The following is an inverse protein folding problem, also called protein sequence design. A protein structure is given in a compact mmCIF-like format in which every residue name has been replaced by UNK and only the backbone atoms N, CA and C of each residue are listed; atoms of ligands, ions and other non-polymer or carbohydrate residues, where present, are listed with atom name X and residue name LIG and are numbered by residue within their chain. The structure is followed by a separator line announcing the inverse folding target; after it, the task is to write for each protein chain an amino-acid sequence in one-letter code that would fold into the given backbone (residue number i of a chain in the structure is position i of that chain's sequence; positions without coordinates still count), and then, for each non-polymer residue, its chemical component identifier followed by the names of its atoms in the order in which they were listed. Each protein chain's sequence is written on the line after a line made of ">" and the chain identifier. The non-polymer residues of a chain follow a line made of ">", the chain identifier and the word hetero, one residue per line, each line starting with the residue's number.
data_IF_511426461447
#
_entry.id   IF_511426461447
#
_cell.length_a   1.000
_cell.length_b   1.000
_cell.length_c   1.000
_cell.angle_alpha   90.00
_cell.angle_beta   90.00
_cell.angle_gamma   90.00
#
_symmetry.space_group_name_H-M   'P 1'
#
loop_
_entity.id
_entity.type
_entity.pdbx_description
1 polymer ?
#
# COMPACT_ATOMS: atom_id res chain seq x y z
N UNK A 1 23.65 -63.61 4.31
CA UNK A 1 23.14 -62.33 4.57
C UNK A 1 23.70 -61.33 4.94
N UNK A 2 24.39 -60.23 3.91
CA UNK A 2 24.83 -59.33 3.66
C UNK A 2 24.39 -57.73 3.87
N UNK A 3 24.81 -57.52 5.30
CA UNK A 3 23.73 -56.22 5.96
C UNK A 3 24.93 -55.02 5.64
N UNK A 4 24.14 -54.47 5.23
CA UNK A 4 24.59 -52.99 4.37
C UNK A 4 25.21 -51.96 5.56
N UNK A 5 26.47 -51.83 5.41
CA UNK A 5 27.10 -50.66 6.16
C UNK A 5 27.04 -49.80 5.10
N UNK A 6 26.30 -48.68 4.68
CA UNK A 6 26.43 -47.55 4.01
C UNK A 6 27.18 -46.51 4.87
N UNK A 7 28.55 -46.46 4.70
CA UNK A 7 29.15 -45.16 5.15
C UNK A 7 28.61 -43.98 5.01
N UNK A 8 27.80 -43.47 5.67
CA UNK A 8 27.29 -42.22 5.76
C UNK A 8 28.52 -41.65 6.12
N UNK A 9 29.29 -41.19 4.78
CA UNK A 9 30.40 -39.80 4.63
C UNK A 9 29.90 -38.66 4.97
N UNK A 10 29.55 -38.43 6.61
CA UNK A 10 28.94 -36.93 6.83
C UNK A 10 30.52 -36.04 6.25
N UNK A 11 30.50 -35.18 4.71
CA UNK A 11 31.14 -34.21 4.57
C UNK A 11 31.06 -33.31 5.91
N UNK A 12 32.18 -33.12 6.42
CA UNK A 12 32.06 -31.72 7.10
C UNK A 12 32.37 -29.68 5.87
N UNK A 13 31.61 -29.88 5.03
CA UNK A 13 31.59 -28.88 4.23
C UNK A 13 30.85 -27.37 5.20
N UNK A 14 30.20 -27.62 5.75
CA UNK A 14 29.96 -26.00 6.53
C UNK A 14 30.67 -25.50 8.00
N UNK A 15 32.04 -25.64 8.21
CA UNK A 15 32.96 -25.33 8.78
C UNK A 15 33.25 -23.74 8.54
N UNK A 16 32.36 -22.98 7.95
CA UNK A 16 32.76 -21.92 7.53
C UNK A 16 31.33 -20.25 7.71
N UNK A 17 30.35 -20.88 8.78
CA UNK A 17 29.61 -19.74 9.60
C UNK A 17 30.00 -19.67 10.93
N UNK A 18 30.70 -19.04 11.10
CA UNK A 18 31.10 -18.76 12.76
C UNK A 18 29.47 -17.79 12.79
N UNK A 19 28.50 -18.61 13.30
CA UNK A 19 27.76 -17.35 13.93
C UNK A 19 28.16 -16.03 14.56
N UNK A 20 28.01 -14.99 13.64
CA UNK A 20 28.59 -13.58 14.40
C UNK A 20 28.72 -14.19 16.11
N UNK A 21 29.72 -13.80 16.72
CA UNK A 21 30.18 -13.97 18.17
C UNK A 21 29.18 -12.52 18.42
N UNK A 22 28.17 -13.25 19.84
CA UNK A 22 26.92 -11.98 20.22
C UNK A 22 27.87 -11.24 21.16
N UNK A 23 28.09 -10.67 20.53
CA UNK A 23 29.10 -9.28 21.89
C UNK A 23 27.60 -8.80 22.57
N UNK A 24 28.67 -8.68 24.11
CA UNK A 24 27.47 -8.34 24.77
C UNK A 24 26.91 -7.07 24.69
N UNK A 25 27.25 -6.11 23.77
CA UNK A 25 27.08 -5.12 23.19
C UNK A 25 26.15 -5.00 22.06
N UNK A 26 26.38 -6.69 21.14
CA UNK A 26 25.31 -6.71 19.75
C UNK A 26 23.84 -7.35 20.45
N UNK A 27 23.97 -8.04 21.53
CA UNK A 27 22.82 -8.35 22.11
C UNK A 27 22.01 -7.12 22.90
N UNK A 28 22.71 -6.22 23.52
CA UNK A 28 22.05 -5.08 24.04
C UNK A 28 21.53 -3.87 22.95
N UNK A 29 21.83 -4.05 21.45
CA UNK A 29 21.42 -3.28 20.38
C UNK A 29 20.12 -3.77 20.62
N UNK A 30 20.64 -4.96 19.98
CA UNK A 30 19.81 -5.92 19.69
C UNK A 30 17.87 -5.58 20.64
N UNK A 31 18.54 -5.64 21.75
CA UNK A 31 16.91 -5.50 22.75
C UNK A 31 16.75 -4.16 22.84
N UNK A 32 17.94 -3.07 23.14
CA UNK A 32 16.98 -1.85 22.31
C UNK A 32 16.34 -1.14 21.27
N UNK A 33 16.54 -1.98 20.30
CA UNK A 33 16.24 -2.00 19.04
C UNK A 33 14.75 -2.63 19.33
N UNK A 34 14.22 -3.61 19.87
CA UNK A 34 13.09 -4.65 19.98
C UNK A 34 12.37 -3.50 20.67
N UNK A 35 12.58 -2.99 22.15
CA UNK A 35 11.99 -2.08 22.86
C UNK A 35 11.48 -0.89 21.74
N UNK A 36 12.48 -0.24 20.73
CA UNK A 36 12.20 1.30 20.88
C UNK A 36 11.51 1.01 19.41
N UNK A 37 11.11 -0.69 18.50
CA UNK A 37 10.16 -0.49 17.76
C UNK A 37 8.94 -0.80 18.48
N UNK A 38 8.76 -1.48 19.53
CA UNK A 38 7.71 -1.81 20.06
C UNK A 38 6.92 -0.07 21.11
N UNK A 39 7.72 0.81 21.33
CA UNK A 39 7.35 2.13 21.91
C UNK A 39 7.17 2.96 21.05
N UNK A 40 7.84 2.80 19.49
CA UNK A 40 7.07 3.88 18.71
C UNK A 40 5.88 2.76 18.04
N UNK A 41 5.53 1.99 17.74
CA UNK A 41 4.21 1.55 17.55
C UNK A 41 3.08 1.95 18.92
N UNK A 42 3.54 1.36 19.78
CA UNK A 42 2.85 2.08 20.85
C UNK A 42 2.42 3.79 20.94
N UNK A 43 3.48 4.82 20.69
CA UNK A 43 2.75 6.42 20.50
C UNK A 43 2.47 6.77 19.49
N UNK A 44 2.72 6.12 18.63
CA UNK A 44 1.98 6.31 17.06
C UNK A 44 0.46 5.94 17.43
N UNK A 45 -0.35 5.37 18.33
CA UNK A 45 -1.61 5.04 18.53
C UNK A 45 -2.26 6.71 19.54
N UNK A 46 -1.33 7.16 19.73
CA UNK A 46 -1.64 8.10 20.93
C UNK A 46 -1.58 9.47 20.02
N UNK A 47 -2.56 10.47 20.14
CA UNK A 47 -2.65 12.08 19.87
C UNK A 47 -1.73 12.86 20.69
N UNK A 48 -0.25 12.98 20.38
CA UNK A 48 1.27 13.15 20.85
C UNK A 48 1.52 14.07 19.50
N UNK A 49 1.95 15.05 19.65
CA UNK A 49 2.86 15.99 18.68
C UNK A 49 3.89 14.91 18.26
N UNK A 50 4.43 14.93 17.33
CA UNK A 50 5.23 13.72 16.86
C UNK A 50 6.80 14.38 17.12
N UNK A 51 7.32 15.67 18.00
CA UNK A 51 8.30 16.08 18.17
C UNK A 51 8.31 15.29 19.73
N UNK A 52 7.40 15.87 20.58
CA UNK A 52 7.14 15.19 22.08
C UNK A 52 7.00 13.23 22.22
N UNK A 53 6.80 12.52 20.65
CA UNK A 53 7.20 11.29 20.90
C UNK A 53 8.74 11.16 20.59
N UNK A 54 8.93 11.41 19.83
CA UNK A 54 10.49 11.48 19.40
C UNK A 54 11.67 11.56 20.57
N UNK A 55 10.21 12.47 21.70
CA UNK A 55 11.74 13.15 22.68
C UNK A 55 11.27 11.91 23.78
N UNK A 56 9.83 11.77 24.12
CA UNK A 56 9.57 10.47 24.69
C UNK A 56 10.20 9.65 24.33
N UNK A 57 10.55 8.66 22.95
CA UNK A 57 11.32 7.45 22.91
C UNK A 57 12.33 7.74 23.36
N UNK A 58 13.52 8.28 23.09
CA UNK A 58 14.66 8.59 23.40
C UNK A 58 14.99 8.48 24.58
N UNK A 59 13.98 9.31 25.25
CA UNK A 59 14.32 9.64 27.18
C UNK A 59 13.90 8.13 27.44
N UNK A 60 13.09 7.40 26.81
CA UNK A 60 12.54 6.11 27.61
C UNK A 60 13.86 5.08 27.52
N UNK A 61 14.46 5.05 25.85
CA UNK A 61 15.62 4.29 25.88
C UNK A 61 17.05 4.42 26.50
N UNK A 62 16.99 5.71 26.75
CA UNK A 62 18.10 6.27 27.54
C UNK A 62 18.21 5.69 29.05
N UNK A 63 16.98 5.91 29.29
CA UNK A 63 16.78 5.33 30.66
C UNK A 63 16.87 3.85 30.98
N UNK A 64 16.03 3.03 29.89
CA UNK A 64 16.22 1.47 29.58
C UNK A 64 17.73 0.77 29.08
N UNK A 65 18.56 1.72 28.62
CA UNK A 65 20.37 1.37 28.40
C UNK A 65 20.87 1.04 29.74
N UNK A 66 20.16 1.95 30.63
CA UNK A 66 20.64 1.68 32.30
C UNK A 66 20.34 0.18 32.60
N UNK A 67 19.06 -0.07 32.17
CA UNK A 67 18.72 -1.88 32.75
C UNK A 67 18.19 -2.20 32.23
N UNK A 68 18.63 -2.59 31.20
CA UNK A 68 17.67 -3.60 29.75
C UNK A 68 17.19 -4.91 30.39
N UNK A 69 17.82 -5.11 31.46
CA UNK A 69 17.05 -6.63 31.51
C UNK A 69 17.37 -7.64 31.42
N UNK A 70 17.49 -9.18 31.38
CA UNK A 70 17.47 -9.95 30.76
C UNK A 70 17.25 -10.58 29.52
N UNK A 71 16.64 -10.20 28.97
CA UNK A 71 15.28 -10.84 27.74
C UNK A 71 14.76 -9.82 27.12
N UNK A 72 14.71 -9.43 25.81
CA UNK A 72 14.23 -8.73 25.20
C UNK A 72 12.52 -8.59 25.37
N UNK A 73 11.63 -9.18 25.82
CA UNK A 73 10.50 -9.31 26.26
C UNK A 73 10.53 -8.79 27.68
N UNK A 74 11.55 -8.54 28.69
CA UNK A 74 11.98 -7.97 29.54
C UNK A 74 12.20 -6.57 29.23
N UNK A 75 13.23 -6.08 28.04
CA UNK A 75 13.28 -5.09 27.43
C UNK A 75 12.08 -3.78 27.46
N UNK A 76 11.20 -5.11 26.44
CA UNK A 76 10.03 -4.31 26.14
C UNK A 76 8.96 -3.59 27.14
N UNK A 77 8.53 -4.68 27.94
CA UNK A 77 7.68 -4.36 29.30
C UNK A 77 8.19 -3.28 29.94
N UNK A 78 9.80 -3.01 30.38
CA UNK A 78 10.25 -2.18 31.22
C UNK A 78 9.90 -1.11 29.94
N UNK A 79 10.53 -0.55 29.11
CA UNK A 79 10.01 0.51 27.72
C UNK A 79 8.81 0.81 28.13
N UNK A 80 7.44 -0.09 27.73
CA UNK A 80 6.12 0.57 27.93
C UNK A 80 6.30 1.30 29.44
N UNK A 81 6.69 0.58 30.39
CA UNK A 81 6.14 1.18 31.79
C UNK A 81 7.25 2.12 31.73
N UNK A 82 7.92 2.35 31.50
CA UNK A 82 9.01 3.97 31.49
C UNK A 82 8.45 4.55 30.58
N UNK A 83 7.71 4.26 29.25
CA UNK A 83 7.53 5.32 28.69
C UNK A 83 5.66 5.51 29.25
N UNK A 84 5.03 4.56 29.76
CA UNK A 84 3.92 5.34 31.19
C UNK A 84 4.15 6.27 31.92
N UNK A 85 5.25 5.79 32.55
CA UNK A 85 5.78 6.79 33.71
C UNK A 85 5.82 8.39 33.63
N UNK A 86 6.97 8.79 32.00
CA UNK A 86 6.77 9.96 31.38
C UNK A 86 5.78 10.32 30.76
N UNK A 87 4.77 9.63 30.58
CA UNK A 87 3.61 10.22 29.76
C UNK A 87 2.36 10.98 31.27
N UNK A 88 3.27 9.99 32.57
CA UNK A 88 1.98 10.62 33.96
C UNK A 88 2.56 11.46 33.99
N UNK A 89 4.26 11.93 34.10
CA UNK A 89 4.78 12.87 34.61
C UNK A 89 4.64 14.50 34.02
N UNK A 90 4.16 13.93 32.69
CA UNK A 90 4.17 15.21 31.52
C UNK A 90 2.51 15.61 31.52
N UNK A 91 1.85 16.67 31.56
CA UNK A 91 1.34 17.61 31.25
C UNK A 91 1.41 17.73 29.52
N UNK A 92 1.24 16.83 29.12
CA UNK A 92 1.24 16.81 27.63
C UNK A 92 -0.14 17.85 27.07
N UNK A 93 0.08 18.79 26.79
CA UNK A 93 -0.94 19.59 26.15
C UNK A 93 -1.65 18.61 24.69
N UNK A 94 -2.50 18.03 25.64
CA UNK A 94 -3.81 17.21 24.21
C UNK A 94 -4.36 18.82 23.41
N UNK A 95 -3.18 18.81 22.39
CA UNK A 95 -3.88 19.43 21.32
C UNK A 95 -4.79 18.61 20.71
N UNK A 96 -6.03 18.21 21.00
CA UNK A 96 -7.11 18.23 20.95
C UNK A 96 -7.48 19.77 19.51
N UNK A 97 -6.63 19.22 18.43
CA UNK A 97 -7.08 20.01 16.90
C UNK A 97 -8.48 19.75 17.26
N UNK A 98 -9.90 19.95 17.11
CA UNK A 98 -10.73 19.41 17.38
C UNK A 98 -10.82 19.08 15.67
N UNK A 99 -11.07 18.09 15.21
CA UNK A 99 -11.24 17.37 13.72
C UNK A 99 -11.96 18.43 13.12
N UNK A 100 -12.19 18.83 12.17
CA UNK A 100 -13.16 19.19 11.21
C UNK A 100 -14.26 18.10 11.44
N UNK A 101 -15.13 19.16 11.63
CA UNK A 101 -16.64 18.16 12.32
C UNK A 101 -17.03 17.26 11.36
N UNK A 102 -16.82 16.12 12.10
CA UNK A 102 -17.05 14.69 11.10
C UNK A 102 -18.97 15.25 10.51
N UNK A 103 -18.88 15.85 9.35
CA UNK A 103 -20.06 16.20 7.92
C UNK A 103 -20.17 14.34 8.19
N UNK A 104 -21.05 13.50 8.27
CA UNK A 104 -21.73 12.63 8.17
C UNK A 104 -22.43 13.27 6.62
N UNK A 105 -21.84 14.01 5.66
CA UNK A 105 -22.52 13.78 4.05
C UNK A 105 -22.18 12.32 3.84
N UNK A 106 -23.25 11.25 4.16
CA UNK A 106 -24.07 10.30 3.15
C UNK A 106 -23.30 10.66 1.85
N UNK A 107 -22.06 10.38 1.60
CA UNK A 107 -21.44 10.92 0.33
C UNK A 107 -22.32 10.56 -0.65
N UNK A 108 -22.90 10.59 -1.50
CA UNK A 108 -24.16 9.97 -2.50
C UNK A 108 -23.42 9.11 -3.50
N UNK A 109 -23.74 7.96 -3.78
CA UNK A 109 -22.88 7.00 -4.55
C UNK A 109 -22.52 7.55 -5.97
N UNK A 110 -23.28 8.42 -6.34
CA UNK A 110 -22.99 8.78 -7.55
C UNK A 110 -21.29 9.98 -7.43
N UNK A 111 -20.94 10.48 -6.05
CA UNK A 111 -19.87 11.28 -5.88
C UNK A 111 -18.71 10.53 -5.91
N UNK A 112 -18.60 8.86 -5.99
CA UNK A 112 -17.32 8.28 -5.42
C UNK A 112 -17.16 7.64 -6.83
N UNK A 113 -18.29 7.44 -7.56
CA UNK A 113 -17.60 7.51 -9.07
C UNK A 113 -17.07 8.62 -9.66
N UNK A 114 -16.50 9.40 -9.88
CA UNK A 114 -16.06 10.98 -10.14
C UNK A 114 -14.60 10.74 -10.18
N UNK A 115 -14.35 9.33 -11.43
CA UNK A 115 -13.42 9.24 -12.37
C UNK A 115 -13.71 10.52 -13.27
N UNK A 116 -13.10 11.71 -13.27
CA UNK A 116 -12.79 12.70 -14.14
C UNK A 116 -12.53 12.18 -15.55
N UNK A 117 -12.09 11.72 -15.22
CA UNK A 117 -11.73 10.94 -16.86
C UNK A 117 -12.49 10.08 -17.75
N UNK A 118 -13.34 9.12 -16.62
CA UNK A 118 -14.33 8.44 -17.70
C UNK A 118 -15.41 9.25 -17.91
N UNK A 119 -16.08 10.57 -17.18
CA UNK A 119 -17.04 11.43 -17.87
C UNK A 119 -16.56 11.94 -19.35
N UNK A 120 -15.16 12.53 -19.34
CA UNK A 120 -14.52 12.89 -20.39
C UNK A 120 -14.71 12.10 -21.34
N UNK A 121 -13.86 11.06 -21.18
CA UNK A 121 -14.06 9.45 -22.08
C UNK A 121 -15.30 9.48 -22.60
N UNK A 122 -16.08 9.11 -22.00
CA UNK A 122 -17.59 8.85 -22.58
C UNK A 122 -18.17 9.78 -23.53
N UNK A 123 -17.79 11.46 -23.04
CA UNK A 123 -18.62 12.25 -23.91
C UNK A 123 -17.63 12.74 -24.91
N UNK A 124 -16.95 12.05 -25.45
CA UNK A 124 -15.67 12.22 -26.49
C UNK A 124 -15.94 10.76 -27.80
N UNK A 125 -16.38 9.67 -26.82
CA UNK A 125 -16.27 8.33 -27.00
C UNK A 125 -17.82 8.16 -28.27
N UNK A 126 -18.33 8.78 -26.98
CA UNK A 126 -20.08 8.37 -27.63
C UNK A 126 -20.68 9.13 -28.70
N UNK A 127 -19.91 10.57 -29.10
CA UNK A 127 -20.53 10.61 -30.74
C UNK A 127 -19.98 9.81 -31.44
N UNK A 128 -18.56 9.23 -31.78
CA UNK A 128 -17.73 8.81 -32.29
C UNK A 128 -18.24 7.74 -32.58
N UNK A 129 -18.76 7.42 -31.71
CA UNK A 129 -19.21 5.65 -31.42
C UNK A 129 -20.57 5.73 -32.60
N UNK A 130 -21.26 6.63 -32.07
CA UNK A 130 -23.06 6.74 -32.97
C UNK A 130 -22.45 6.90 -34.18
N UNK A 131 -21.72 8.06 -35.15
CA UNK A 131 -21.09 8.05 -36.39
C UNK A 131 -20.16 6.82 -37.04
N UNK A 132 -19.53 6.09 -35.96
CA UNK A 132 -19.41 4.81 -36.51
C UNK A 132 -20.11 3.22 -36.92
N UNK A 133 -20.80 3.31 -36.22
CA UNK A 133 -22.40 2.59 -36.37
C UNK A 133 -23.14 3.12 -37.68
N UNK A 134 -23.48 4.08 -37.41
CA UNK A 134 -24.15 4.87 -38.50
C UNK A 134 -23.44 4.68 -39.99
N UNK A 135 -22.23 4.82 -40.35
CA UNK A 135 -21.46 4.35 -41.39
C UNK A 135 -21.62 2.87 -41.63
N UNK A 136 -21.36 1.92 -40.41
CA UNK A 136 -21.06 0.91 -40.43
C UNK A 136 -22.79 0.20 -40.68
N UNK A 137 -24.04 1.03 -40.28
CA UNK A 137 -24.90 0.61 -40.58
C UNK A 137 -25.91 0.00 -41.70
N UNK A 138 -25.81 -1.03 -42.27
CA UNK A 138 -25.77 -1.73 -43.14
C UNK A 138 -27.03 -1.30 -44.33
N UNK A 139 -27.90 -0.03 -43.80
CA UNK A 139 -28.71 0.73 -44.61
C UNK A 139 -28.12 1.66 -45.17
N UNK A 140 -27.04 1.89 -44.49
CA UNK A 140 -26.09 2.89 -45.72
C UNK A 140 -25.41 2.93 -46.44
N UNK A 141 -24.98 1.14 -46.41
CA UNK A 141 -24.10 0.53 -47.42
C UNK A 141 -24.86 0.13 -48.74
N UNK A 142 -26.41 -0.55 -48.32
CA UNK A 142 -27.75 -0.29 -49.41
C UNK A 142 -27.85 1.08 -50.01
N UNK A 143 -27.95 2.31 -49.61
CA UNK A 143 -28.06 3.45 -50.12
C UNK A 143 -27.27 3.43 -51.13
N UNK A 144 -25.75 3.02 -50.93
CA UNK A 144 -24.97 3.73 -51.75
C UNK A 144 -25.05 2.66 -52.98
N UNK A 145 -25.27 1.40 -52.38
CA UNK A 145 -25.33 0.04 -53.71
C UNK A 145 -26.64 0.82 -54.64
N UNK A 146 -27.33 1.05 -54.39
CA UNK A 146 -29.07 1.25 -54.96
C UNK A 146 -28.78 2.96 -56.12
N UNK A 147 -28.00 3.39 -55.34
CA UNK A 147 -26.87 4.50 -56.41
C UNK A 147 -26.15 4.19 -57.38
N UNK A 148 -25.00 3.61 -56.72
CA UNK A 148 -24.46 3.08 -58.22
C UNK A 148 -25.13 2.23 -59.01
N UNK A 149 -26.34 1.09 -58.72
CA UNK A 149 -26.85 0.58 -59.71
C UNK A 149 -28.11 1.24 -60.14
N UNK A 150 -28.51 2.54 -59.82
CA UNK A 150 -29.22 3.77 -60.30
C UNK A 150 -28.26 4.18 -61.71
N UNK A 151 -26.98 4.67 -61.02
CA UNK A 151 -26.31 5.58 -61.96
C UNK A 151 -25.78 4.42 -62.98
N UNK A 152 -25.80 3.11 -62.52
CA UNK A 152 -25.49 1.90 -64.15
C UNK A 152 -26.22 1.87 -64.91
N UNK A 153 -27.65 1.39 -64.60
CA UNK A 153 -28.88 1.80 -65.26
C UNK A 153 -29.00 3.32 -66.35
N UNK A 154 -28.55 4.53 -65.80
CA UNK A 154 -28.88 5.71 -66.47
C UNK A 154 -27.60 5.30 -67.61
N UNK A 155 -26.29 5.08 -67.25
CA UNK A 155 -25.42 5.25 -68.19
C UNK A 155 -25.57 4.21 -69.28
N UNK A 156 -26.03 2.83 -68.83
CA UNK A 156 -26.77 1.85 -70.01
C UNK A 156 -27.92 2.74 -70.82
N UNK A 157 -28.58 3.23 -70.79
CA UNK A 157 -29.83 4.10 -71.29
C UNK A 157 -29.29 5.25 -71.68
N UNK A 158 -28.29 5.90 -71.66
CA UNK A 158 -28.07 6.99 -72.38
C UNK A 158 -27.16 6.04 -73.89
N UNK A 159 -26.26 4.86 -73.42
CA UNK A 159 -25.29 4.55 -74.12
C UNK A 159 -26.20 3.66 -75.19
N UNK A 160 -27.48 2.95 -75.28
CA UNK A 160 -28.24 3.15 -76.23
C UNK A 160 -29.18 4.02 -77.36
N UNK A 161 -28.81 5.20 -77.54
CA UNK A 161 -29.67 5.53 -78.32
C UNK A 161 -28.53 6.14 -79.02
#
# INVERSE_FOLDING_TARGET
>A
MKKDRMEQRIDPVAAGLQAPVETPAAILEARLEAAGRRVSTYLRHMAIPERSRHSLTLTALDLLARDPGENAAQAEAKAIILVRSLLAEQRIPVYAVPGPPLKRSHMKPEVMDRRPWVHVFLRLWRPLWNTAAAILNTSFIDIVLYALLLAGLYALTTSSH
#
